data_IF_869914364093
#
_entry.id   IF_869914364093
#
_cell.length_a   1.000
_cell.length_b   1.000
_cell.length_c   1.000
_cell.angle_alpha   90.00
_cell.angle_beta   90.00
_cell.angle_gamma   90.00
#
_symmetry.space_group_name_H-M   'P 1'
#
loop_
_entity.id
_entity.type
_entity.pdbx_description
1 polymer ?
#
# COMPACT_ATOMS: atom_id res chain seq x y z
N UNK A 1 13.08 -2.47 -17.16
CA UNK A 1 12.98 -2.85 -15.06
C UNK A 1 12.85 -4.36 -15.64
N UNK A 2 13.64 -5.02 -14.46
CA UNK A 2 13.38 -6.01 -14.01
C UNK A 2 11.95 -6.25 -13.44
N UNK A 3 11.69 -7.48 -12.85
CA UNK A 3 10.52 -7.93 -12.72
C UNK A 3 10.24 -7.73 -10.60
N UNK A 4 11.92 -7.39 -10.33
CA UNK A 4 11.19 -7.26 -9.22
C UNK A 4 11.85 -5.44 -8.95
N UNK A 5 12.37 -4.48 -9.82
CA UNK A 5 12.30 -3.23 -10.09
C UNK A 5 11.00 -2.74 -10.12
N UNK A 6 9.73 -3.55 -10.66
CA UNK A 6 8.21 -3.67 -10.89
C UNK A 6 7.41 -3.74 -10.22
N UNK A 7 7.74 -4.55 -9.27
CA UNK A 7 7.06 -4.94 -8.01
C UNK A 7 7.56 -3.73 -7.09
N UNK A 8 8.44 -3.41 -6.50
CA UNK A 8 8.80 -2.68 -5.94
C UNK A 8 8.23 -1.01 -6.33
N UNK A 9 8.26 -0.56 -7.33
CA UNK A 9 7.29 0.48 -7.81
C UNK A 9 5.99 0.56 -7.18
N UNK A 10 5.43 -0.83 -7.89
CA UNK A 10 3.80 -1.02 -7.30
C UNK A 10 3.94 -1.56 -5.77
N UNK A 11 4.58 -1.32 -5.41
CA UNK A 11 4.34 -1.62 -3.72
C UNK A 11 4.62 -0.28 -3.43
N UNK A 12 5.32 0.51 -3.49
CA UNK A 12 5.63 2.16 -3.28
C UNK A 12 4.37 2.89 -3.67
N UNK A 13 3.81 2.61 -4.88
CA UNK A 13 2.72 3.69 -5.63
C UNK A 13 1.70 3.06 -4.76
N UNK A 14 1.34 1.95 -4.68
CA UNK A 14 0.27 1.48 -3.60
C UNK A 14 0.18 1.80 -2.33
N UNK A 15 1.24 1.68 -1.19
CA UNK A 15 1.67 2.51 -0.09
C UNK A 15 1.45 4.31 0.13
N UNK A 16 1.77 5.12 -1.00
CA UNK A 16 1.69 6.23 -1.34
C UNK A 16 -0.22 6.44 -1.50
N UNK A 17 -0.60 5.59 -2.13
CA UNK A 17 -2.31 5.81 -2.62
C UNK A 17 -2.90 5.75 -0.92
N UNK A 18 -2.39 5.26 0.09
CA UNK A 18 -2.99 4.82 1.35
C UNK A 18 -2.59 5.75 2.58
N UNK A 19 -1.24 6.40 2.09
CA UNK A 19 -0.84 7.41 3.42
C UNK A 19 -1.06 8.37 3.28
N UNK A 20 -0.25 8.82 4.34
CA UNK A 20 -0.85 10.54 4.21
C UNK A 20 -2.29 10.86 4.52
N UNK A 21 -3.19 10.00 4.30
CA UNK A 21 -4.82 10.76 4.38
C UNK A 21 -5.38 11.29 5.35
N UNK A 22 -4.62 10.75 6.86
CA UNK A 22 -4.52 11.31 8.56
C UNK A 22 -3.54 12.41 8.53
N UNK A 23 -2.57 12.83 7.74
CA UNK A 23 -1.22 13.20 8.02
C UNK A 23 0.02 13.03 7.23
N UNK A 24 0.70 12.11 8.18
CA UNK A 24 1.92 11.89 7.39
C UNK A 24 2.29 10.58 6.50
N UNK A 25 2.58 11.99 5.11
CA UNK A 25 2.29 10.25 3.66
C UNK A 25 3.63 9.79 4.01
N UNK A 26 4.57 9.90 4.50
CA UNK A 26 5.51 8.51 4.61
C UNK A 26 5.45 7.31 5.84
N UNK A 27 4.20 7.22 6.52
CA UNK A 27 3.25 6.73 7.27
C UNK A 27 2.18 5.90 6.75
N UNK A 28 1.86 4.83 7.08
CA UNK A 28 0.74 4.29 7.06
C UNK A 28 -0.04 4.01 8.47
N UNK A 29 -1.15 5.04 9.05
CA UNK A 29 -1.91 4.68 10.26
C UNK A 29 -2.71 3.36 9.97
N UNK A 30 -3.24 2.76 11.68
CA UNK A 30 -3.94 1.65 11.29
C UNK A 30 -5.20 1.68 10.85
N UNK A 31 -6.06 3.30 10.46
CA UNK A 31 -7.26 2.75 9.55
C UNK A 31 -6.43 2.71 7.87
N UNK A 32 -5.71 3.38 7.26
CA UNK A 32 -5.37 3.46 6.42
C UNK A 32 -4.43 2.45 5.78
N UNK A 33 -3.99 1.35 7.02
CA UNK A 33 -3.24 0.12 6.44
C UNK A 33 -4.32 -0.98 6.86
N UNK A 34 -5.24 -0.87 7.51
CA UNK A 34 -6.89 -1.70 7.44
C UNK A 34 -7.53 -1.42 5.53
N UNK A 35 -7.65 -0.10 5.38
CA UNK A 35 -8.19 0.06 4.55
C UNK A 35 -7.46 -0.79 2.67
N UNK A 36 -5.90 -0.19 3.05
CA UNK A 36 -5.06 -0.99 1.87
C UNK A 36 -5.16 -2.34 2.23
N UNK A 37 -5.27 -3.41 3.21
CA UNK A 37 -5.50 -4.50 3.51
C UNK A 37 -6.63 -5.10 3.02
N UNK A 38 -7.91 -4.24 2.99
CA UNK A 38 -9.30 -4.76 2.85
C UNK A 38 -9.37 -4.56 1.19
N UNK A 39 -8.67 -3.12 0.63
CA UNK A 39 -8.97 -3.25 -1.00
C UNK A 39 -7.74 -3.83 -2.02
N UNK A 40 -6.60 -3.78 -1.57
CA UNK A 40 -5.66 -4.31 -2.20
C UNK A 40 -4.95 -5.99 -2.21
N UNK A 41 -5.46 -6.15 -0.89
CA UNK A 41 -5.54 -7.82 -0.53
C UNK A 41 -6.68 -8.94 0.14
N UNK A 42 -7.59 -8.37 -0.95
CA UNK A 42 -8.74 -8.83 -0.35
C UNK A 42 -9.15 -10.69 -0.59
N UNK A 43 -8.09 -11.08 -1.44
CA UNK A 43 -8.02 -12.46 -2.03
C UNK A 43 -6.56 -12.76 -1.12
N UNK A 44 -5.73 -12.28 -0.30
CA UNK A 44 -4.73 -12.62 0.05
C UNK A 44 -4.33 -13.79 0.76
N UNK A 45 -5.73 -14.04 2.01
CA UNK A 45 -5.53 -15.21 2.62
C UNK A 45 -6.68 -16.50 1.82
N UNK A 46 -7.07 -16.41 1.00
CA UNK A 46 -8.17 -17.77 0.38
C UNK A 46 -7.03 -18.82 0.07
#
# INVERSE_FOLDING_TARGET
>A
MSELEKAMVALIDVFHQYSGREGDKHKLKKSELKELINNELSHFLE
#
